data_IF_939968366988
#
_entry.id   IF_939968366988
#
_cell.length_a   1.000
_cell.length_b   1.000
_cell.length_c   1.000
_cell.angle_alpha   90.00
_cell.angle_beta   90.00
_cell.angle_gamma   90.00
#
_symmetry.space_group_name_H-M   'P 1'
#
loop_
_entity.id
_entity.type
_entity.pdbx_description
1 polymer ?
#
# COMPACT_ATOMS: atom_id res chain seq x y z
N UNK A 1 16.98 2.05 -15.66
CA UNK A 1 18.13 2.68 -14.90
C UNK A 1 18.04 1.94 -13.74
N UNK A 2 19.51 1.75 -13.22
CA UNK A 2 19.84 0.62 -11.63
C UNK A 2 19.32 1.80 -10.64
N UNK A 3 18.49 1.43 -9.81
CA UNK A 3 17.82 2.45 -8.71
C UNK A 3 18.81 1.35 -7.56
N UNK A 4 19.80 0.98 -7.34
CA UNK A 4 20.56 0.39 -6.23
C UNK A 4 19.48 0.35 -5.17
N UNK A 5 18.53 -0.77 -6.13
CA UNK A 5 17.57 -1.68 -5.11
C UNK A 5 17.21 -2.69 -5.32
N UNK A 6 17.99 -3.62 -5.96
CA UNK A 6 18.39 -5.21 -6.60
C UNK A 6 18.39 -5.96 -4.91
N UNK A 7 17.15 -6.90 -5.18
CA UNK A 7 17.02 -7.59 -3.82
C UNK A 7 16.69 -7.24 -2.16
N UNK A 8 16.26 -6.03 -2.71
CA UNK A 8 15.61 -5.21 -1.20
C UNK A 8 14.29 -6.26 -1.50
N UNK A 9 13.70 -5.43 0.03
CA UNK A 9 11.60 -6.08 0.24
C UNK A 9 11.31 -4.97 0.13
N UNK A 10 9.98 -5.32 -0.46
CA UNK A 10 9.33 -4.25 -0.52
C UNK A 10 7.96 -4.62 -0.23
N UNK A 11 7.32 -3.84 0.53
CA UNK A 11 5.49 -4.28 1.22
C UNK A 11 4.62 -3.17 0.33
N UNK A 12 3.60 -3.29 -0.53
CA UNK A 12 3.08 -2.91 -1.44
C UNK A 12 1.37 -3.35 -0.82
N UNK A 13 0.98 -2.14 -0.94
CA UNK A 13 -0.12 -2.16 0.14
C UNK A 13 -1.90 -2.03 -1.33
N UNK A 14 -2.66 -2.35 -1.10
CA UNK A 14 -3.10 -2.59 -1.76
C UNK A 14 -2.98 -2.53 -3.53
N UNK A 15 -2.60 -3.72 -3.47
CA UNK A 15 -1.49 -3.62 -4.86
C UNK A 15 -1.77 -4.59 -6.27
N UNK A 16 -3.08 -5.00 -5.72
CA UNK A 16 -3.71 -5.61 -6.82
C UNK A 16 -4.05 -5.38 -8.42
N UNK A 17 -4.12 -4.26 -8.35
CA UNK A 17 -4.97 -3.67 -9.21
C UNK A 17 -4.36 -1.98 -9.24
N UNK A 18 -4.36 -1.07 -9.90
CA UNK A 18 -3.99 0.36 -10.37
C UNK A 18 -2.80 0.93 -10.17
N UNK A 19 -2.81 1.85 -9.38
CA UNK A 19 -2.00 2.35 -8.82
C UNK A 19 -0.97 1.74 -8.24
N UNK A 20 -0.98 0.75 -7.02
CA UNK A 20 -0.37 -0.08 -6.28
C UNK A 20 0.12 -1.05 -6.93
N UNK A 21 -0.61 -1.59 -8.24
CA UNK A 21 -0.45 -2.39 -9.22
C UNK A 21 0.81 -1.82 -9.72
N UNK A 22 0.83 -0.40 -10.30
CA UNK A 22 1.91 0.16 -10.86
C UNK A 22 3.16 0.16 -9.95
N UNK A 23 3.42 0.24 -8.95
CA UNK A 23 4.40 0.13 -7.46
C UNK A 23 5.61 -0.87 -8.02
N UNK A 24 4.00 -2.11 -7.45
CA UNK A 24 4.55 -3.38 -7.35
C UNK A 24 5.59 -3.90 -8.55
N UNK A 25 4.78 -3.42 -9.79
CA UNK A 25 5.67 -3.85 -11.19
C UNK A 25 7.08 -3.30 -11.54
N UNK A 26 6.76 -1.78 -11.05
CA UNK A 26 8.08 -1.34 -10.93
C UNK A 26 9.39 -1.15 -9.75
N UNK A 27 8.87 -1.76 -8.54
CA UNK A 27 9.84 -2.19 -7.43
C UNK A 27 10.09 -3.54 -8.31
N UNK A 28 9.40 -4.79 -8.65
CA UNK A 28 9.92 -6.25 -9.67
C UNK A 28 10.64 -6.01 -10.57
N UNK A 29 10.29 -5.09 -11.93
CA UNK A 29 11.67 -4.75 -12.29
C UNK A 29 12.64 -4.21 -12.22
N UNK A 30 12.96 -3.53 -10.84
CA UNK A 30 14.34 -3.09 -10.40
C UNK A 30 14.25 -4.24 -9.42
N UNK A 31 14.34 -5.38 -9.49
CA UNK A 31 14.45 -6.43 -9.02
C UNK A 31 14.47 -6.64 -7.31
N UNK A 32 13.43 -6.30 -6.67
CA UNK A 32 12.83 -6.40 -5.58
C UNK A 32 11.53 -7.46 -5.10
N UNK A 33 11.95 -7.38 -3.59
CA UNK A 33 11.18 -8.95 -3.56
C UNK A 33 9.84 -8.66 -3.00
N UNK A 34 8.89 -8.91 -3.22
CA UNK A 34 7.61 -8.31 -2.89
C UNK A 34 7.02 -8.81 -1.89
N UNK A 35 5.69 -8.14 -1.18
CA UNK A 35 4.39 -8.61 -0.39
C UNK A 35 3.47 -7.92 -0.77
N UNK A 36 2.61 -8.22 -1.52
CA UNK A 36 1.67 -7.56 -2.57
C UNK A 36 -0.27 -7.83 -1.69
N UNK A 37 -0.75 -7.05 -1.62
CA UNK A 37 -1.58 -6.97 -0.55
C UNK A 37 -3.07 -6.88 -1.51
N UNK A 38 -4.35 -7.29 -1.29
CA UNK A 38 -5.41 -7.03 -1.98
C UNK A 38 -6.41 -7.61 -1.41
N UNK A 39 -7.90 -7.12 -1.44
CA UNK A 39 -9.07 -7.85 -1.07
C UNK A 39 -9.40 -9.10 -1.39
N UNK A 40 -9.55 -9.09 -3.07
CA UNK A 40 -10.03 -10.23 -4.18
C UNK A 40 -8.59 -11.06 -3.97
N UNK A 41 -8.72 -12.27 -3.72
CA UNK A 41 -7.66 -13.21 -3.91
C UNK A 41 -8.02 -13.80 -5.15
N UNK A 42 -8.51 -13.89 -5.99
CA UNK A 42 -8.33 -14.14 -7.36
C UNK A 42 -7.32 -12.97 -8.29
N UNK A 43 -7.82 -11.96 -7.87
CA UNK A 43 -7.37 -10.51 -8.52
C UNK A 43 -5.87 -10.41 -8.40
N UNK A 44 -5.64 -11.02 -6.86
CA UNK A 44 -4.40 -10.65 -5.83
C UNK A 44 -2.84 -11.84 -6.60
N UNK A 45 -4.06 -12.95 -6.60
CA UNK A 45 -3.43 -14.33 -7.55
C UNK A 45 -2.41 -14.03 -8.64
N UNK A 46 -3.78 -13.32 -9.67
CA UNK A 46 -3.12 -13.00 -10.85
C UNK A 46 -1.93 -12.32 -10.82
N UNK A 47 -2.48 -10.86 -10.49
CA UNK A 47 -1.06 -9.81 -10.31
C UNK A 47 0.38 -11.04 -9.07
N UNK A 48 -0.20 -11.41 -8.75
CA UNK A 48 1.52 -11.91 -8.11
C UNK A 48 2.07 -12.85 -9.15
N UNK A 49 1.35 -13.76 -9.83
CA UNK A 49 1.82 -14.76 -10.99
C UNK A 49 2.22 -13.80 -11.90
N UNK A 50 2.08 -12.70 -12.85
CA UNK A 50 2.36 -12.01 -13.49
C UNK A 50 4.02 -11.26 -13.23
N UNK A 51 3.71 -10.76 -12.17
CA UNK A 51 4.64 -10.27 -11.22
C UNK A 51 6.50 -11.05 -11.29
N UNK A 52 5.92 -12.36 -10.63
CA UNK A 52 6.89 -13.57 -10.43
C UNK A 52 7.69 -13.89 -12.40
N UNK A 53 6.49 -14.05 -12.75
CA UNK A 53 6.87 -14.44 -14.42
C UNK A 53 7.95 -13.46 -15.35
N UNK A 54 6.90 -12.15 -14.96
CA UNK A 54 7.95 -11.21 -16.02
C UNK A 54 9.41 -10.55 -15.22
N UNK A 55 9.38 -11.10 -14.10
CA UNK A 55 10.65 -10.01 -13.60
C UNK A 55 11.38 -11.18 -12.35
N UNK A 56 10.96 -12.34 -12.45
CA UNK A 56 12.05 -13.39 -11.85
C UNK A 56 12.18 -12.92 -10.50
N UNK A 57 11.14 -12.38 -9.57
CA UNK A 57 11.47 -11.84 -8.00
C UNK A 57 10.11 -12.74 -7.59
N UNK A 58 10.60 -12.89 -5.87
CA UNK A 58 9.88 -13.45 -4.93
C UNK A 58 9.03 -13.00 -4.72
N UNK A 59 7.13 -13.08 -5.18
CA UNK A 59 6.24 -12.32 -4.43
C UNK A 59 5.41 -13.31 -3.74
N UNK A 60 5.41 -12.98 -2.37
CA UNK A 60 3.92 -13.46 -1.04
C UNK A 60 3.01 -12.65 -1.37
N UNK A 61 1.73 -12.92 -0.81
CA UNK A 61 0.28 -12.43 -1.27
C UNK A 61 -0.48 -12.66 -0.17
N UNK A 62 -0.76 -11.68 0.94
CA UNK A 62 -1.66 -10.98 1.85
C UNK A 62 -3.17 -10.85 1.65
N UNK A 63 -3.63 -11.37 1.38
CA UNK A 63 -5.11 -11.08 0.86
C UNK A 63 -6.07 -10.31 2.21
N UNK A 64 -6.68 -9.54 1.83
CA UNK A 64 -7.13 -8.75 2.96
C UNK A 64 -7.70 -7.25 2.87
N UNK A 65 -8.17 -6.48 3.62
CA UNK A 65 -8.54 -5.21 3.89
C UNK A 65 -7.27 -4.58 4.51
N UNK A 66 -6.60 -3.62 4.42
CA UNK A 66 -5.37 -3.43 4.78
C UNK A 66 -5.29 -2.24 5.84
N UNK A 67 -6.80 -1.97 6.17
CA UNK A 67 -6.97 -1.08 7.26
C UNK A 67 -7.33 -2.06 8.53
N UNK A 68 -7.20 -3.01 8.50
CA UNK A 68 -7.80 -3.79 9.36
C UNK A 68 -6.43 -4.35 10.01
N UNK A 69 -6.15 -4.62 11.49
CA UNK A 69 -4.88 -4.77 11.78
C UNK A 69 -3.96 -6.29 11.81
N UNK A 70 -4.96 -7.22 11.97
CA UNK A 70 -4.83 -8.38 11.02
C UNK A 70 -4.27 -8.47 9.78
N UNK A 71 -4.42 -7.60 9.17
CA UNK A 71 -3.86 -7.23 7.89
C UNK A 71 -2.71 -7.04 7.45
N UNK A 72 -2.56 -5.89 8.61
CA UNK A 72 -1.20 -5.41 9.02
C UNK A 72 -0.35 -6.38 9.22
N UNK A 73 -0.44 -7.08 10.33
CA UNK A 73 0.06 -8.13 11.20
C UNK A 73 0.64 -8.65 9.92
N UNK A 74 -0.23 -9.53 9.48
CA UNK A 74 0.15 -10.57 8.32
C UNK A 74 1.20 -9.87 7.20
N UNK A 75 1.05 -8.98 6.63
CA UNK A 75 2.12 -8.17 5.95
C UNK A 75 3.37 -7.81 6.28
N UNK A 76 3.30 -7.39 7.83
CA UNK A 76 4.62 -7.83 8.75
C UNK A 76 5.35 -8.63 8.79
N UNK A 77 4.06 -9.99 8.89
CA UNK A 77 4.52 -11.14 9.05
C UNK A 77 5.43 -11.86 8.31
N UNK A 78 4.90 -11.76 6.70
CA UNK A 78 5.46 -12.37 5.39
C UNK A 78 6.55 -11.60 5.23
N UNK A 79 6.78 -9.95 5.37
CA UNK A 79 8.12 -9.17 5.40
C UNK A 79 8.90 -8.79 6.69
N UNK A 80 9.19 -9.28 7.43
CA UNK A 80 9.88 -8.70 8.86
C UNK A 80 10.68 -7.83 8.78
N UNK A 81 11.31 -7.45 7.51
CA UNK A 81 12.36 -6.80 7.72
C UNK A 81 12.71 -6.20 6.38
N UNK A 82 11.08 -4.88 6.43
CA UNK A 82 10.94 -4.52 5.00
C UNK A 82 12.32 -3.36 4.82
N UNK A 83 12.25 -3.06 3.33
CA UNK A 83 13.44 -1.75 2.67
C UNK A 83 12.78 -0.73 2.39
N UNK A 84 11.47 -1.87 1.73
CA UNK A 84 10.13 -0.35 0.99
C UNK A 84 9.01 -0.78 1.52
N UNK A 85 8.47 0.42 1.76
CA UNK A 85 6.68 0.25 2.28
C UNK A 85 5.97 1.50 1.35
N UNK A 86 4.95 1.05 0.62
CA UNK A 86 4.51 1.72 -0.37
C UNK A 86 2.72 1.66 0.37
N UNK A 87 2.56 2.76 1.11
CA UNK A 87 1.65 2.81 2.13
C UNK A 87 0.42 3.37 0.46
N UNK A 88 -0.83 2.68 0.26
CA UNK A 88 -2.09 2.86 -0.65
C UNK A 88 -3.05 2.14 -0.20
N UNK A 89 -4.03 2.47 -0.58
CA UNK A 89 -5.55 1.66 -0.17
C UNK A 89 -6.81 2.33 -1.59
N UNK A 90 -7.31 1.75 -1.31
CA UNK A 90 -9.04 2.12 -1.59
C UNK A 90 -9.05 3.46 -1.48
N UNK A 91 -9.37 4.84 -2.15
CA UNK A 91 -10.01 6.23 -2.35
C UNK A 91 -11.44 5.85 -1.80
N UNK A 92 -11.21 6.82 -1.16
CA UNK A 92 -12.88 6.66 -0.58
C UNK A 92 -14.17 7.16 -2.11
N UNK A 93 -15.17 6.55 -1.67
CA UNK A 93 -16.24 6.55 -2.87
C UNK A 93 -16.75 7.66 -3.35
N UNK A 94 -16.85 8.54 -4.20
CA UNK A 94 -17.32 9.87 -4.07
C UNK A 94 -18.85 9.89 -4.22
N UNK A 95 -19.01 10.76 -3.48
CA UNK A 95 -20.42 11.18 -2.34
C UNK A 95 -20.32 12.73 -2.00
N UNK A 96 -21.72 13.29 -2.18
CA UNK A 96 -21.80 14.62 -1.70
C UNK A 96 -21.71 14.34 0.18
N UNK A 97 -21.13 15.74 0.35
CA UNK A 97 -21.04 15.66 1.81
C UNK A 97 -21.76 15.27 2.80
N UNK A 98 -22.83 15.83 2.39
CA UNK A 98 -24.37 15.56 3.26
C UNK A 98 -24.74 14.45 3.15
N UNK A 99 -24.05 13.48 2.63
CA UNK A 99 -23.89 11.80 2.93
C UNK A 99 -23.56 11.32 3.98
N UNK A 100 -22.39 12.06 4.44
CA UNK A 100 -20.97 11.40 4.82
C UNK A 100 -21.71 11.55 6.18
N UNK A 101 -22.20 10.40 7.07
CA UNK A 101 -21.81 10.40 8.11
C UNK A 101 -21.52 9.70 9.36
N UNK A 102 -21.03 9.43 10.46
CA UNK A 102 -19.98 9.70 11.52
C UNK A 102 -19.21 8.69 10.99
N UNK A 103 -19.85 6.88 10.41
CA UNK A 103 -19.25 6.02 10.43
C UNK A 103 -18.48 6.05 9.11
N UNK A 104 -18.69 6.73 8.34
CA UNK A 104 -18.30 6.43 7.06
C UNK A 104 -17.08 7.86 7.44
N UNK A 105 -17.01 8.91 7.76
CA UNK A 105 -15.82 10.04 8.06
C UNK A 105 -15.25 8.64 8.74
N UNK A 106 -14.88 8.69 9.87
CA UNK A 106 -14.38 7.82 10.82
C UNK A 106 -13.74 6.29 9.50
N UNK A 107 -14.52 5.49 8.88
CA UNK A 107 -13.56 4.80 7.79
C UNK A 107 -12.53 5.24 7.22
N UNK A 108 -13.26 6.25 6.45
CA UNK A 108 -12.14 7.32 5.73
C UNK A 108 -10.97 7.44 5.96
N UNK A 109 -11.02 8.37 7.18
CA UNK A 109 -9.71 8.81 8.08
C UNK A 109 -9.29 7.71 8.61
N UNK A 110 -9.55 6.27 9.50
CA UNK A 110 -8.97 5.13 9.52
C UNK A 110 -8.44 4.36 7.97
N UNK A 111 -9.28 4.48 7.11
CA UNK A 111 -8.32 4.07 5.37
C UNK A 111 -7.09 5.16 5.53
N UNK A 112 -7.28 6.21 5.00
CA UNK A 112 -6.35 7.14 4.43
C UNK A 112 -5.12 7.77 5.21
N UNK A 113 -5.34 7.89 6.79
CA UNK A 113 -4.71 8.53 7.90
C UNK A 113 -4.29 7.58 8.62
N UNK A 114 -4.65 6.69 9.40
CA UNK A 114 -4.33 5.88 10.36
C UNK A 114 -3.96 5.05 9.88
N UNK A 115 -3.82 4.21 8.77
CA UNK A 115 -3.11 2.91 8.08
C UNK A 115 -2.01 3.29 7.78
N UNK A 116 -1.78 4.19 7.24
CA UNK A 116 -0.71 4.17 6.98
C UNK A 116 0.47 4.78 8.07
N UNK A 117 0.01 5.39 8.67
CA UNK A 117 0.79 5.85 10.10
C UNK A 117 0.78 4.73 10.94
N UNK A 118 0.06 3.72 10.91
CA UNK A 118 0.27 2.22 12.15
C UNK A 118 1.43 1.72 11.13
N UNK A 119 1.24 1.52 10.21
CA UNK A 119 2.42 0.49 8.83
C UNK A 119 4.17 1.72 9.14
N UNK A 120 3.79 2.78 8.66
CA UNK A 120 5.16 3.92 8.96
C UNK A 120 5.93 3.62 10.54
N UNK A 121 4.97 3.76 11.15
CA UNK A 121 5.65 3.08 13.11
C UNK A 121 6.13 2.00 12.89
N UNK A 122 5.32 0.97 12.08
CA UNK A 122 6.00 -0.56 12.31
C UNK A 122 7.23 -0.88 11.96
N UNK A 123 7.83 -0.20 10.95
CA UNK A 123 8.97 -0.58 9.67
C UNK A 123 10.00 0.42 10.48
N UNK A 124 9.11 1.89 10.36
CA UNK A 124 10.63 2.89 10.94
C UNK A 124 11.67 2.42 11.26
N UNK A 125 11.58 2.01 13.16
CA UNK A 125 12.66 1.51 13.59
C UNK A 125 13.87 0.70 13.12
N UNK A 126 13.11 0.05 12.60
CA UNK A 126 13.63 -1.39 11.60
C UNK A 126 14.64 -1.07 10.94
N UNK A 127 14.21 -0.16 9.73
CA UNK A 127 14.82 0.58 8.75
C UNK A 127 15.77 1.50 8.97
N UNK A 128 15.45 2.23 10.16
CA UNK A 128 16.75 2.92 10.73
C UNK A 128 17.86 2.40 11.08
N UNK A 129 17.38 1.33 12.04
CA UNK A 129 18.66 0.32 12.47
C UNK A 129 19.67 -0.22 11.42
N UNK A 130 19.02 -0.76 10.37
CA UNK A 130 19.63 -1.26 9.11
C UNK A 130 19.99 -0.10 8.25
N UNK A 131 20.53 1.33 8.48
CA UNK A 131 20.65 2.25 7.72
C UNK A 131 19.98 2.74 6.30
N UNK A 132 18.76 2.03 6.40
CA UNK A 132 17.83 1.72 4.78
C UNK A 132 16.68 1.66 5.41
N UNK A 133 15.81 2.05 4.14
CA UNK A 133 14.19 2.52 4.31
C UNK A 133 13.84 3.76 3.29
N UNK A 134 12.73 3.48 2.59
CA UNK A 134 11.87 4.21 1.60
C UNK A 134 10.66 4.06 2.50
N UNK A 135 9.92 5.24 2.56
CA UNK A 135 8.10 4.90 2.90
C UNK A 135 7.64 6.05 1.69
N UNK A 136 6.63 4.88 1.03
CA UNK A 136 5.81 5.98 -0.10
C UNK A 136 4.70 5.96 0.31
N UNK A 137 4.22 7.24 0.48
CA UNK A 137 2.31 7.69 0.37
C UNK A 137 2.05 7.70 -0.90
N UNK A 138 0.97 7.26 -1.28
CA UNK A 138 0.36 7.35 -2.64
C UNK A 138 -0.89 8.02 -1.75
N UNK A 139 -0.85 9.65 -2.20
CA UNK A 139 -2.08 10.75 -2.33
C UNK A 139 -2.53 10.92 -3.31
N UNK A 140 -3.86 12.29 -2.94
CA UNK A 140 -4.28 12.61 -4.19
C UNK A 140 -4.41 13.94 -4.48
N UNK A 141 -4.63 14.50 -5.78
CA UNK A 141 -4.54 15.70 -5.94
C UNK A 141 -5.73 16.53 -5.12
N UNK A 142 -6.35 15.94 -4.93
CA UNK A 142 -7.34 16.33 -3.73
C UNK A 142 -6.90 16.92 -2.46
N UNK A 143 -5.65 16.61 -2.40
CA UNK A 143 -4.75 17.36 -0.64
C UNK A 143 -4.61 18.79 -1.37
N UNK A 144 -4.27 19.14 -2.58
CA UNK A 144 -4.20 21.06 -3.07
C UNK A 144 -5.05 21.49 -3.71
N UNK A 145 -6.05 20.72 -4.20
CA UNK A 145 -7.50 21.37 -4.97
C UNK A 145 -8.58 20.25 -4.44
N UNK A 146 -9.82 20.82 -3.49
CA UNK A 146 -10.76 20.13 -2.79
C UNK A 146 -11.31 20.06 -4.18
N UNK A 147 -12.18 18.46 -4.68
CA UNK A 147 -12.90 18.14 -5.34
C UNK A 147 -14.46 17.81 -4.52
N UNK A 148 -15.09 18.54 -5.45
CA UNK A 148 -16.50 17.89 -4.69
C UNK A 148 -17.11 16.38 -4.79
N UNK A 149 -17.29 16.15 -3.69
CA UNK A 149 -17.67 14.50 -3.92
C UNK A 149 -16.29 14.25 -3.07
N UNK A 150 -15.22 14.85 -3.18
CA UNK A 150 -14.05 13.54 -2.42
C UNK A 150 -13.73 14.08 -1.02
N UNK A 151 -14.24 14.73 -0.45
CA UNK A 151 -14.56 15.59 1.05
C UNK A 151 -13.60 14.93 1.63
N UNK A 152 -13.60 13.36 1.84
CA UNK A 152 -12.58 12.49 3.02
C UNK A 152 -11.61 11.88 2.33
N UNK A 153 -11.34 12.13 1.28
CA UNK A 153 -10.45 12.29 0.60
C UNK A 153 -9.21 13.43 0.77
N UNK A 154 -10.03 14.93 0.62
CA UNK A 154 -8.94 15.88 1.17
C UNK A 154 -9.11 16.34 2.50
N UNK A 155 -9.68 15.27 2.93
CA UNK A 155 -9.87 15.78 4.77
C UNK A 155 -9.12 14.57 5.29
N UNK A 156 -8.50 13.57 4.86
CA UNK A 156 -7.28 12.48 5.75
C UNK A 156 -6.30 12.49 4.90
#
# INVERSE_FOLDING_TARGET
MDLGIRGRKAIVCASSKGLGRGCAAALAEAGCDLVVNGRDAGTLANTARDLRQSWGVDVAEVVGDVSRPEVQAALLAACPEPDILVNNNGGPPFRDFRELDRAKILEGVTNNMVTPIELAKAVLDGMAARGFGRIVNITSLSVYVPIPGLDLSSGA
#
